data_IF_533222697918
#
_entry.id   IF_533222697918
#
_cell.length_a   1.000
_cell.length_b   1.000
_cell.length_c   1.000
_cell.angle_alpha   90.00
_cell.angle_beta   90.00
_cell.angle_gamma   90.00
#
_symmetry.space_group_name_H-M   'P 1'
#
loop_
_entity.id
_entity.type
_entity.pdbx_description
1 polymer ?
#
# COMPACT_ATOMS: atom_id res chain seq x y z
N UNK A 1 -6.28 1.43 -1.68
CA UNK A 1 -4.88 0.46 -1.29
C UNK A 1 -5.54 -0.82 -1.37
N UNK A 2 -4.68 -1.89 -1.53
CA UNK A 2 -4.48 -3.59 -1.59
C UNK A 2 -5.55 -3.78 -0.15
N UNK A 3 -6.44 -4.24 -0.36
CA UNK A 3 -7.31 -5.37 1.01
C UNK A 3 -5.93 -5.74 1.44
N UNK A 4 -4.90 -6.60 1.44
CA UNK A 4 -3.62 -7.20 1.55
C UNK A 4 -3.19 -5.85 2.68
N UNK A 5 -2.46 -4.93 1.51
CA UNK A 5 -1.56 -4.48 2.54
C UNK A 5 -2.08 -3.18 3.77
N UNK A 6 -3.11 -2.91 3.89
CA UNK A 6 -4.11 -2.29 4.93
C UNK A 6 -4.54 -3.43 5.58
N UNK A 7 -4.87 -4.62 5.65
CA UNK A 7 -4.95 -5.30 6.63
C UNK A 7 -3.63 -6.02 7.39
N UNK A 8 -2.37 -5.71 6.44
CA UNK A 8 -1.29 -6.04 6.92
C UNK A 8 -0.65 -4.73 7.67
N UNK A 9 -0.97 -3.53 7.64
CA UNK A 9 -0.15 -2.61 8.40
C UNK A 9 -1.06 -2.42 9.56
N UNK A 10 -2.28 -2.61 10.07
CA UNK A 10 -2.76 -2.63 11.15
C UNK A 10 -2.27 -4.14 11.77
N UNK A 11 -2.38 -5.41 11.21
CA UNK A 11 -2.08 -6.70 12.13
C UNK A 11 -0.21 -5.74 12.48
N UNK A 12 0.51 -5.24 11.77
CA UNK A 12 1.81 -5.34 11.74
C UNK A 12 1.98 -3.67 13.26
N UNK A 13 1.27 -2.87 13.11
CA UNK A 13 1.29 -1.74 13.85
C UNK A 13 0.71 -2.46 15.56
N UNK A 14 -0.44 -3.28 15.39
CA UNK A 14 -0.89 -3.83 16.95
C UNK A 14 0.46 -4.54 17.40
N UNK A 15 1.11 -5.75 16.21
CA UNK A 15 2.03 -6.40 17.00
C UNK A 15 3.29 -5.65 16.91
N UNK A 16 3.59 -4.75 16.40
CA UNK A 16 4.43 -4.16 17.12
C UNK A 16 4.79 -3.13 18.49
N UNK A 17 3.61 -2.95 18.46
CA UNK A 17 3.02 -2.03 19.93
C UNK A 17 3.35 -3.24 21.03
N UNK A 18 2.80 -4.46 20.33
CA UNK A 18 3.02 -5.43 21.67
C UNK A 18 4.69 -5.91 21.98
N UNK A 19 5.22 -6.38 20.88
CA UNK A 19 6.75 -6.34 21.12
C UNK A 19 7.31 -5.40 21.91
N UNK A 20 7.29 -3.87 21.30
CA UNK A 20 7.96 -3.08 22.07
C UNK A 20 7.67 -3.66 23.66
N UNK A 21 5.94 -3.44 24.09
CA UNK A 21 6.28 -3.50 25.66
C UNK A 21 6.58 -4.65 26.00
N UNK A 22 6.28 -6.10 25.22
CA UNK A 22 6.53 -7.08 26.30
C UNK A 22 7.76 -7.50 25.99
N UNK A 23 8.41 -7.37 24.74
CA UNK A 23 10.14 -7.79 24.19
C UNK A 23 10.66 -7.15 24.10
N UNK A 24 10.79 -5.77 24.22
CA UNK A 24 12.04 -4.52 23.90
C UNK A 24 12.14 -4.69 22.89
N UNK A 25 11.49 -4.95 21.38
CA UNK A 25 11.89 -5.64 20.32
C UNK A 25 13.32 -4.92 19.31
N UNK A 26 12.83 -3.42 19.52
CA UNK A 26 14.55 -2.71 19.05
C UNK A 26 15.52 -2.52 19.63
N UNK A 27 15.80 -3.44 20.78
CA UNK A 27 17.27 -3.39 21.52
C UNK A 27 17.32 -4.54 21.63
N UNK A 28 16.90 -5.56 21.12
CA UNK A 28 17.02 -7.18 20.68
C UNK A 28 18.22 -7.18 19.62
N UNK A 29 19.33 -7.79 19.39
CA UNK A 29 19.98 -8.47 18.59
C UNK A 29 19.28 -8.71 17.65
N UNK A 30 19.86 -9.24 16.33
CA UNK A 30 19.31 -9.82 15.51
C UNK A 30 18.83 -11.51 15.76
N UNK A 31 19.79 -12.38 16.34
CA UNK A 31 20.14 -13.38 17.11
C UNK A 31 18.79 -13.46 17.92
N UNK A 32 18.64 -12.43 18.87
CA UNK A 32 18.00 -12.72 19.84
C UNK A 32 16.51 -12.55 19.28
N UNK A 33 16.31 -11.22 18.32
CA UNK A 33 14.64 -11.35 17.64
C UNK A 33 14.21 -12.58 17.27
N UNK A 34 15.53 -13.59 16.05
CA UNK A 34 15.43 -14.89 15.85
C UNK A 34 14.57 -15.66 16.83
N UNK A 35 15.07 -15.60 18.44
CA UNK A 35 14.70 -16.12 19.69
C UNK A 35 13.21 -16.26 20.00
N UNK A 36 12.50 -15.18 19.47
CA UNK A 36 11.24 -14.42 19.74
C UNK A 36 9.82 -15.37 19.19
N UNK A 37 9.30 -16.11 19.56
CA UNK A 37 8.47 -16.64 18.64
C UNK A 37 7.26 -15.52 18.18
N UNK A 38 7.08 -14.85 18.82
CA UNK A 38 6.16 -13.88 18.52
C UNK A 38 6.27 -12.84 17.52
N UNK A 39 7.70 -12.88 17.29
CA UNK A 39 8.45 -11.74 16.40
C UNK A 39 8.79 -12.37 14.96
N UNK A 40 8.15 -14.02 14.56
CA UNK A 40 8.27 -14.61 13.36
C UNK A 40 7.25 -14.04 12.89
N UNK A 41 5.75 -13.97 12.97
CA UNK A 41 4.91 -12.92 12.28
C UNK A 41 4.96 -11.79 11.93
N UNK A 42 5.87 -10.76 12.59
CA UNK A 42 5.87 -9.63 12.56
C UNK A 42 7.44 -9.63 11.49
N UNK A 43 8.33 -9.81 11.39
CA UNK A 43 8.81 -10.34 10.40
C UNK A 43 8.54 -10.53 8.78
N UNK A 44 7.69 -11.30 9.59
CA UNK A 44 6.71 -12.07 7.80
C UNK A 44 6.19 -11.04 7.48
N UNK A 45 5.47 -10.23 8.28
CA UNK A 45 4.55 -9.03 7.50
C UNK A 45 5.78 -8.09 7.05
N UNK A 46 6.85 -7.35 7.87
CA UNK A 46 7.28 -6.62 6.86
C UNK A 46 8.37 -6.95 5.74
N UNK A 47 8.26 -8.45 5.42
CA UNK A 47 8.71 -8.67 4.01
C UNK A 47 7.77 -8.68 3.29
N UNK A 48 6.50 -9.19 3.66
CA UNK A 48 5.47 -9.39 2.67
C UNK A 48 4.88 -7.63 2.04
N UNK A 49 5.23 -6.87 3.42
CA UNK A 49 5.00 -5.20 2.49
C UNK A 49 6.27 -4.73 1.79
N UNK A 50 7.41 -5.07 2.02
CA UNK A 50 8.37 -4.61 1.19
C UNK A 50 8.33 -5.32 -0.42
N UNK A 51 7.45 -6.48 -0.12
CA UNK A 51 7.03 -6.86 -1.79
C UNK A 51 6.47 -6.39 -2.36
N UNK A 52 5.03 -6.31 -1.48
CA UNK A 52 4.42 -5.12 -1.86
C UNK A 52 4.48 -3.37 -2.57
N UNK A 53 5.71 -2.93 -2.09
CA UNK A 53 6.26 -1.77 -2.11
C UNK A 53 6.98 -2.01 -3.14
N UNK A 54 7.89 -2.78 -3.48
CA UNK A 54 7.88 -3.22 -4.94
C UNK A 54 7.61 -3.24 -5.69
N UNK A 55 6.59 -4.33 -5.79
CA UNK A 55 5.50 -4.60 -6.78
C UNK A 55 4.60 -3.62 -7.31
N UNK A 56 3.98 -2.20 -6.36
CA UNK A 56 3.91 -1.35 -7.06
C UNK A 56 4.83 -0.52 -7.25
N UNK A 57 6.36 -0.39 -7.28
CA UNK A 57 7.27 0.45 -8.47
C UNK A 57 7.70 -0.32 -9.30
N UNK A 58 7.36 -1.55 -9.49
CA UNK A 58 7.00 -1.92 -11.06
C UNK A 58 6.26 -1.55 -11.70
N UNK A 59 5.02 -1.79 -11.16
CA UNK A 59 3.81 -1.25 -12.50
C UNK A 59 3.52 0.16 -12.60
N UNK A 60 4.24 1.00 -11.09
CA UNK A 60 4.12 2.67 -11.47
C UNK A 60 5.40 2.52 -12.97
N UNK A 61 7.02 1.94 -12.86
CA UNK A 61 7.53 2.23 -13.99
C UNK A 61 7.09 1.50 -15.25
N UNK A 62 6.29 0.84 -15.12
CA UNK A 62 5.34 0.27 -16.31
C UNK A 62 4.37 0.98 -17.15
N UNK A 63 4.15 2.29 -16.31
CA UNK A 63 3.17 3.02 -16.53
C UNK A 63 3.14 4.44 -16.86
N UNK A 64 4.90 4.74 -17.71
CA UNK A 64 5.26 5.53 -18.37
C UNK A 64 5.67 5.43 -19.67
N UNK A 65 5.67 5.99 -20.45
CA UNK A 65 4.96 7.16 -21.29
C UNK A 65 3.96 7.03 -22.34
N UNK A 66 3.18 5.79 -22.83
CA UNK A 66 2.17 5.92 -23.90
C UNK A 66 0.91 6.99 -23.69
N UNK A 67 0.58 7.75 -24.10
CA UNK A 67 -0.61 8.58 -23.90
C UNK A 67 -1.76 7.48 -24.24
N UNK A 68 -2.73 7.69 -23.02
CA UNK A 68 -3.93 6.96 -22.58
C UNK A 68 -4.84 7.40 -24.23
N UNK A 69 -5.20 5.86 -24.65
CA UNK A 69 -5.78 6.03 -26.18
C UNK A 69 -7.48 6.17 -25.47
N UNK A 70 -7.84 5.63 -24.40
CA UNK A 70 -9.35 6.15 -24.26
C UNK A 70 -9.35 6.68 -22.75
N UNK A 71 -10.68 7.00 -22.66
CA UNK A 71 -11.24 7.22 -21.06
C UNK A 71 -11.04 6.07 -19.90
N UNK A 72 -11.11 4.76 -20.26
CA UNK A 72 -11.17 3.58 -19.69
C UNK A 72 -9.31 3.38 -19.26
N UNK A 73 -8.56 3.88 -20.36
CA UNK A 73 -6.98 3.87 -20.04
C UNK A 73 -6.99 5.22 -19.11
N UNK A 74 -7.25 6.32 -18.96
CA UNK A 74 -7.25 7.39 -18.39
C UNK A 74 -8.03 6.93 -16.81
N UNK A 75 -8.82 6.65 -16.62
CA UNK A 75 -9.76 5.97 -15.88
C UNK A 75 -8.04 4.96 -14.60
N UNK A 76 -8.15 3.88 -15.64
CA UNK A 76 -7.15 3.19 -14.87
C UNK A 76 -6.11 3.82 -14.30
N UNK A 77 -5.32 4.79 -15.46
CA UNK A 77 -4.35 5.22 -14.99
C UNK A 77 -4.37 5.97 -13.48
N UNK A 78 -5.21 7.07 -13.59
CA UNK A 78 -5.98 7.43 -12.36
C UNK A 78 -6.23 6.25 -11.11
N UNK A 79 -6.69 5.15 -11.26
CA UNK A 79 -7.19 4.38 -10.34
C UNK A 79 -5.60 3.59 -9.84
N UNK A 80 -4.78 3.37 -10.24
CA UNK A 80 -3.57 3.54 -10.04
C UNK A 80 -2.53 4.42 -9.23
N UNK A 81 -2.90 5.38 -9.76
CA UNK A 81 -2.17 6.84 -8.92
C UNK A 81 -2.55 7.06 -7.59
N UNK A 82 -3.99 6.80 -7.51
CA UNK A 82 -4.62 6.70 -6.37
C UNK A 82 -4.23 5.67 -5.32
N UNK A 83 -3.81 4.64 -5.67
CA UNK A 83 -3.50 3.55 -4.87
C UNK A 83 -2.18 4.00 -4.44
N UNK A 84 -1.24 4.24 -4.94
CA UNK A 84 -0.03 5.24 -4.90
C UNK A 84 0.05 6.67 -3.47
N UNK A 85 -0.93 7.09 -3.93
CA UNK A 85 -1.11 8.42 -2.68
C UNK A 85 -1.45 7.47 -1.36
N UNK A 86 -1.23 7.24 -0.72
CA UNK A 86 -1.74 7.22 1.12
C UNK A 86 -2.33 8.26 1.42
N UNK A 87 -3.78 7.74 1.61
CA UNK A 87 -4.73 8.60 1.72
C UNK A 87 -4.69 9.13 3.62
N UNK A 88 -3.73 8.62 4.07
CA UNK A 88 -3.29 9.15 5.27
C UNK A 88 -1.97 10.38 5.19
N UNK A 89 -1.45 10.52 4.13
CA UNK A 89 -0.18 10.95 4.29
C UNK A 89 -0.69 12.21 3.38
N UNK A 90 -1.35 12.38 2.20
CA UNK A 90 -2.04 12.88 1.25
C UNK A 90 -3.23 12.94 0.96
N UNK A 91 -4.34 13.20 2.28
CA UNK A 91 -5.40 12.89 1.79
C UNK A 91 -6.77 13.67 0.72
N UNK A 92 -6.07 14.91 0.93
CA UNK A 92 -6.33 15.57 -0.25
C UNK A 92 -6.71 15.53 -1.34
N UNK A 93 -5.21 15.04 -2.00
CA UNK A 93 -4.74 14.10 -2.91
C UNK A 93 -5.55 12.99 -3.28
N UNK A 94 -5.14 12.16 -2.86
CA UNK A 94 -6.14 10.78 -2.92
C UNK A 94 -7.70 11.13 -3.10
N UNK A 95 -8.55 12.34 -2.63
CA UNK A 95 -9.62 12.19 -2.43
C UNK A 95 -9.89 12.84 -3.93
N UNK A 96 -9.12 14.04 -4.20
CA UNK A 96 -9.10 14.26 -5.62
C UNK A 96 -8.71 13.43 -6.76
N UNK A 97 -7.86 12.18 -6.88
CA UNK A 97 -7.78 11.00 -7.30
C UNK A 97 -9.12 10.48 -7.84
N UNK A 98 -9.54 10.02 -6.38
CA UNK A 98 -10.66 9.22 -6.68
C UNK A 98 -11.89 9.35 -7.16
N UNK A 99 -12.20 11.00 -6.90
CA UNK A 99 -13.15 11.94 -7.04
C UNK A 99 -13.09 11.68 -8.99
N UNK A 100 -11.89 12.16 -9.53
CA UNK A 100 -11.67 12.20 -10.87
C UNK A 100 -11.83 11.12 -11.35
N UNK A 101 -11.75 9.77 -10.73
CA UNK A 101 -11.97 8.61 -11.19
C UNK A 101 -13.33 7.93 -11.47
N UNK A 102 -14.02 8.41 -10.91
CA UNK A 102 -15.70 7.88 -10.38
C UNK A 102 -16.27 9.09 -11.30
N UNK A 103 -15.95 10.20 -11.38
CA UNK A 103 -16.59 11.39 -12.51
C UNK A 103 -16.07 10.85 -13.73
N UNK A 104 -14.72 10.56 -14.29
CA UNK A 104 -14.87 10.28 -15.84
C UNK A 104 -15.38 8.50 -16.08
N UNK A 105 -15.40 7.90 -15.10
CA UNK A 105 -16.27 6.91 -15.33
C UNK A 105 -17.75 7.17 -15.42
N UNK A 106 -18.58 7.76 -14.75
CA UNK A 106 -20.08 8.41 -15.08
C UNK A 106 -19.99 8.69 -16.57
N UNK A 107 -18.87 9.93 -16.81
CA UNK A 107 -18.98 10.63 -18.42
C UNK A 107 -18.92 9.86 -19.32
N UNK A 108 -17.90 8.23 -19.20
CA UNK A 108 -18.06 7.55 -20.09
C UNK A 108 -18.80 6.50 -19.95
N UNK A 109 -19.81 6.01 -19.39
CA UNK A 109 -20.73 5.55 -19.46
C UNK A 109 -21.83 5.83 -20.62
N UNK A 110 -22.43 4.79 -21.55
CA UNK A 110 -22.85 5.10 -22.85
C UNK A 110 -24.68 5.09 -22.41
N UNK A 111 -25.14 6.04 -22.93
CA UNK A 111 -26.63 7.01 -22.89
C UNK A 111 -27.60 5.73 -22.76
#
# INVERSE_FOLDING_TARGET
MDVEHRQLLAEWGTLEGWLIKNRRWFRLSPDERAAVPEGARFSQIEARLDELETESHVLLKAMRPAPAKSVEAVIANLSVAGRLIFEEDHPEAHGLIVRAVRDLAKLSAPK
#
